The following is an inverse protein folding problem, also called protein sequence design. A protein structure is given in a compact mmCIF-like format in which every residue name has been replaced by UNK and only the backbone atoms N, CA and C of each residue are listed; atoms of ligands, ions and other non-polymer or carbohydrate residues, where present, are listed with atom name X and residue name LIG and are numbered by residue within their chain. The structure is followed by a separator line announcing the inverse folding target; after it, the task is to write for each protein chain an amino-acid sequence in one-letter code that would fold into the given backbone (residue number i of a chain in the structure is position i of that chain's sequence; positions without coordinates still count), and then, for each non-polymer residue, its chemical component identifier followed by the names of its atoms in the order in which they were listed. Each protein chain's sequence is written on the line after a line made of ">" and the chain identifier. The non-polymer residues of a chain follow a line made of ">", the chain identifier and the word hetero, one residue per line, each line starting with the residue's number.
data_IF_721736577020
#
_entry.id   IF_721736577020
#
_cell.length_a   1.000
_cell.length_b   1.000
_cell.length_c   1.000
_cell.angle_alpha   90.00
_cell.angle_beta   90.00
_cell.angle_gamma   90.00
#
_symmetry.space_group_name_H-M   'P 1'
#
loop_
_entity.id
_entity.type
_entity.pdbx_description
1 polymer ?
#
# COMPACT_ATOMS: atom_id res chain seq x y z
N UNK A 1 -15.52 -27.23 14.74
CA UNK A 1 -16.15 -26.78 15.24
C UNK A 1 -15.39 -25.07 14.88
N UNK A 2 -16.54 -24.53 14.02
CA UNK A 2 -15.90 -23.40 13.74
C UNK A 2 -16.05 -22.25 14.73
N UNK A 3 -15.29 -21.72 15.39
CA UNK A 3 -15.58 -20.44 16.43
C UNK A 3 -15.00 -19.21 15.75
N UNK A 4 -16.37 -19.18 15.03
CA UNK A 4 -16.51 -17.83 14.43
C UNK A 4 -16.59 -16.49 15.93
N UNK A 5 -15.53 -16.21 16.52
CA UNK A 5 -15.47 -15.18 17.29
C UNK A 5 -15.47 -14.07 16.56
N UNK A 6 -16.30 -13.59 16.60
CA UNK A 6 -16.83 -12.03 16.40
C UNK A 6 -15.86 -10.74 17.59
N UNK A 7 -14.40 -10.99 17.30
CA UNK A 7 -13.90 -10.01 18.27
C UNK A 7 -13.15 -9.65 17.10
N UNK A 8 -13.63 -8.14 17.16
CA UNK A 8 -12.41 -7.32 16.84
C UNK A 8 -11.50 -6.67 17.61
N UNK A 9 -10.70 -7.75 18.06
CA UNK A 9 -8.99 -7.64 18.30
C UNK A 9 -8.50 -7.10 16.98
N UNK A 10 -8.45 -5.88 16.77
CA UNK A 10 -7.23 -5.75 16.51
C UNK A 10 -5.52 -6.29 16.59
N UNK A 11 -5.95 -7.72 15.83
CA UNK A 11 -4.92 -8.07 15.18
C UNK A 11 -4.21 -7.14 14.23
N UNK A 12 -3.52 -6.35 14.79
CA UNK A 12 -2.69 -5.83 13.96
C UNK A 12 -1.57 -6.92 13.50
N UNK A 13 -1.66 -7.07 12.28
CA UNK A 13 -1.33 -8.04 11.36
C UNK A 13 -0.07 -7.24 11.37
N UNK A 14 0.71 -7.87 11.85
CA UNK A 14 2.69 -7.25 11.74
C UNK A 14 3.28 -7.19 10.16
N UNK A 15 2.17 -7.00 9.33
CA UNK A 15 2.40 -6.72 8.09
C UNK A 15 0.82 -6.56 7.39
N UNK A 16 1.25 -5.65 6.17
CA UNK A 16 0.04 -5.47 5.08
C UNK A 16 0.21 -6.10 3.85
N UNK A 17 -1.06 -6.20 3.41
CA UNK A 17 -1.17 -7.04 2.04
C UNK A 17 -1.74 -5.79 1.03
N UNK A 18 -0.92 -5.69 0.01
CA UNK A 18 -1.95 -4.92 -0.90
C UNK A 18 -2.57 -5.38 -1.61
N UNK A 19 -3.54 -4.98 -2.67
CA UNK A 19 -4.45 -5.10 -3.70
C UNK A 19 -3.73 -6.20 -5.24
N UNK A 20 -2.60 -6.29 -5.03
CA UNK A 20 -1.42 -7.07 -5.41
C UNK A 20 -1.50 -8.53 -5.28
N UNK A 21 -1.67 -8.30 -3.73
CA UNK A 21 -1.20 -9.64 -3.15
C UNK A 21 0.44 -9.47 -2.38
N UNK A 22 0.68 -8.49 -2.18
CA UNK A 22 2.29 -8.14 -2.23
C UNK A 22 2.34 -8.32 -0.43
N UNK A 23 3.27 -9.02 -0.08
CA UNK A 23 3.13 -8.70 1.96
C UNK A 23 4.56 -7.72 1.87
N UNK A 24 4.33 -7.48 3.04
CA UNK A 24 4.99 -6.21 3.49
C UNK A 24 5.23 -6.05 5.11
N UNK A 25 7.02 -6.25 5.53
CA UNK A 25 6.00 -6.44 7.11
C UNK A 25 6.04 -4.79 7.69
N UNK A 26 5.94 -4.92 9.38
CA UNK A 26 5.96 -3.15 9.74
C UNK A 26 7.18 -2.62 9.67
N UNK A 27 6.95 -1.12 8.84
CA UNK A 27 8.29 0.01 8.74
C UNK A 27 8.79 -0.51 6.75
N UNK A 28 8.34 -1.39 6.44
CA UNK A 28 8.69 -1.50 4.96
C UNK A 28 7.93 -0.22 4.35
N UNK A 29 8.31 0.23 3.39
CA UNK A 29 7.96 1.17 2.53
C UNK A 29 8.01 0.37 0.88
N UNK A 30 7.03 1.08 -0.06
CA UNK A 30 7.35 0.62 -0.86
C UNK A 30 6.56 1.91 -2.24
N UNK A 31 6.73 1.67 -3.18
CA UNK A 31 6.39 2.35 -4.40
C UNK A 31 5.35 1.55 -5.39
N UNK A 32 4.68 2.11 -5.63
CA UNK A 32 3.43 1.83 -6.77
C UNK A 32 3.16 2.57 -7.80
N UNK A 33 3.72 3.40 -8.19
CA UNK A 33 4.33 5.07 -9.25
C UNK A 33 3.91 5.74 -9.19
N UNK A 34 2.82 6.35 -8.14
CA UNK A 34 1.89 7.60 -7.93
C UNK A 34 2.25 8.03 -6.50
N UNK A 35 1.68 6.94 -5.39
CA UNK A 35 1.63 6.81 -4.44
C UNK A 35 3.42 6.05 -3.62
N UNK A 36 3.85 7.04 -2.67
CA UNK A 36 4.65 6.29 -1.87
C UNK A 36 4.06 5.79 -0.78
N UNK A 37 3.95 4.40 -0.01
CA UNK A 37 3.40 3.89 0.90
C UNK A 37 4.06 3.23 1.84
N UNK A 38 3.73 3.19 3.55
CA UNK A 38 4.75 1.95 4.00
C UNK A 38 3.73 1.60 5.14
N UNK A 39 3.84 -0.02 5.44
CA UNK A 39 3.24 -0.55 6.27
C UNK A 39 3.75 0.12 8.17
N UNK A 40 2.13 0.70 8.50
CA UNK A 40 1.63 0.92 9.62
C UNK A 40 1.16 -0.07 10.84
N UNK A 41 1.08 -0.76 11.92
CA UNK A 41 0.19 -1.48 12.53
C UNK A 41 -1.09 -2.47 11.42
N UNK A 42 -0.28 -3.00 10.69
CA UNK A 42 -1.06 -3.90 9.62
C UNK A 42 -1.44 -3.02 8.22
N UNK A 43 -1.64 -1.54 8.80
CA UNK A 43 -2.76 -0.79 7.30
C UNK A 43 -1.46 -0.33 6.72
N UNK A 44 -1.87 -0.01 5.36
CA UNK A 44 -1.18 0.34 4.05
C UNK A 44 -1.39 1.76 4.37
N UNK A 45 0.19 2.60 4.46
CA UNK A 45 -0.34 3.72 5.18
C UNK A 45 0.59 4.95 3.85
N UNK A 46 -0.40 5.69 3.07
CA UNK A 46 0.01 6.34 1.75
C UNK A 46 -0.04 7.82 1.36
N UNK A 47 0.88 8.37 0.73
CA UNK A 47 0.87 9.63 0.15
C UNK A 47 0.74 9.89 -1.54
N UNK A 48 0.18 10.27 -2.11
CA UNK A 48 0.28 10.67 -3.29
C UNK A 48 1.61 11.40 -3.13
N UNK A 49 2.74 11.50 -4.38
CA UNK A 49 3.33 11.73 -4.47
C UNK A 49 3.30 12.68 -6.51
N UNK A 50 3.79 13.99 -6.26
CA UNK A 50 4.03 14.98 -7.32
C UNK A 50 5.28 14.52 -8.31
N UNK A 51 4.84 14.39 -9.43
CA UNK A 51 6.16 14.67 -10.31
C UNK A 51 6.08 15.41 -11.35
N UNK A 52 7.41 16.00 -11.72
CA UNK A 52 7.40 17.36 -12.83
C UNK A 52 6.10 17.01 -14.08
N UNK A 53 5.82 18.30 -14.44
CA UNK A 53 4.65 18.31 -15.79
C UNK A 53 5.83 17.50 -16.93
N UNK A 54 5.53 16.62 -17.66
CA UNK A 54 6.20 16.80 -18.82
C UNK A 54 6.01 17.61 -19.81
N UNK A 55 7.03 18.08 -20.93
CA UNK A 55 7.07 19.18 -21.61
C UNK A 55 6.58 18.31 -23.08
N UNK A 56 6.14 17.22 -23.11
CA UNK A 56 5.65 16.83 -24.55
C UNK A 56 4.20 16.45 -24.51
N UNK A 57 3.85 17.32 -25.86
CA UNK A 57 2.01 16.92 -26.62
C UNK A 57 1.42 16.23 -26.37
N UNK A 58 1.83 14.81 -25.53
CA UNK A 58 1.29 13.76 -25.65
C UNK A 58 2.02 12.65 -24.45
N UNK A 59 1.81 13.12 -23.10
CA UNK A 59 2.34 12.21 -22.08
C UNK A 59 1.59 11.49 -21.89
N UNK A 60 1.79 9.91 -21.19
CA UNK A 60 1.51 8.79 -21.28
C UNK A 60 1.85 8.13 -19.90
N UNK A 61 1.06 7.51 -19.58
CA UNK A 61 1.48 6.65 -17.85
C UNK A 61 1.58 5.48 -18.27
N UNK A 62 2.67 4.82 -17.74
CA UNK A 62 3.18 3.73 -18.00
C UNK A 62 3.18 2.88 -16.94
N UNK A 63 2.29 1.98 -16.81
CA UNK A 63 2.64 0.98 -16.14
C UNK A 63 3.94 0.63 -14.98
N UNK A 64 4.12 0.45 -13.80
CA UNK A 64 4.81 -0.07 -13.06
C UNK A 64 5.85 -1.52 -13.01
#
# INVERSE_FOLDING_TARGET
>A
RVSSTSASVTVSSSFCLTAGGRRFEEGDGWHDGCRDCYCHAGREMCVLITCPVPTCTHPVLRPD
#
